data_IF_468661590812
#
_entry.id   IF_468661590812
#
_cell.length_a   1.000
_cell.length_b   1.000
_cell.length_c   1.000
_cell.angle_alpha   90.00
_cell.angle_beta   90.00
_cell.angle_gamma   90.00
#
_symmetry.space_group_name_H-M   'P 1'
#
loop_
_entity.id
_entity.type
_entity.pdbx_description
1 polymer ?
#
# COMPACT_ATOMS: atom_id res chain seq x y z
N UNK A 1 -5.80 -3.42 -17.99
CA UNK A 1 -5.01 -3.13 -16.96
C UNK A 1 -4.35 -4.29 -16.37
N UNK A 2 -3.18 -5.09 -15.88
CA UNK A 2 -2.74 -5.82 -15.87
C UNK A 2 -2.42 -5.46 -14.56
N UNK A 3 -3.74 -6.31 -13.31
CA UNK A 3 -3.56 -5.87 -11.69
C UNK A 3 -2.29 -6.83 -11.42
N UNK A 4 -1.16 -6.63 -11.05
CA UNK A 4 -0.05 -7.05 -10.22
C UNK A 4 -0.53 -7.27 -8.76
N UNK A 5 -0.73 -9.05 -8.91
CA UNK A 5 -0.71 -9.21 -7.05
C UNK A 5 0.06 -9.35 -6.45
N UNK A 6 0.63 -8.93 -4.88
CA UNK A 6 1.60 -9.39 -4.18
C UNK A 6 1.48 -10.77 -4.21
N UNK A 7 2.43 -11.41 -3.58
CA UNK A 7 3.08 -12.66 -3.30
C UNK A 7 2.39 -12.69 -1.43
N UNK A 8 2.17 -13.83 -1.44
CA UNK A 8 1.86 -14.07 0.13
C UNK A 8 3.07 -13.92 1.49
N UNK A 9 4.42 -14.08 0.61
CA UNK A 9 5.64 -13.44 1.48
C UNK A 9 5.57 -11.94 1.69
N UNK A 10 5.00 -11.25 0.78
CA UNK A 10 5.17 -9.70 0.39
C UNK A 10 3.76 -8.87 1.11
N UNK A 11 2.74 -9.73 1.38
CA UNK A 11 1.41 -9.82 1.82
C UNK A 11 1.58 -10.10 3.24
N UNK A 12 2.54 -10.91 4.05
CA UNK A 12 3.15 -10.93 5.22
C UNK A 12 3.90 -9.97 5.52
N UNK A 13 5.15 -9.27 5.04
CA UNK A 13 6.17 -8.63 5.32
C UNK A 13 5.35 -6.59 5.08
N UNK A 14 3.82 -6.81 4.23
CA UNK A 14 3.53 -5.44 3.98
C UNK A 14 2.56 -5.47 5.84
N UNK A 15 2.33 -6.49 5.77
CA UNK A 15 1.13 -7.01 7.52
C UNK A 15 2.64 -6.08 8.71
N UNK A 16 3.33 -6.96 8.40
CA UNK A 16 3.89 -6.64 10.12
C UNK A 16 4.72 -5.28 9.69
N UNK A 17 4.63 -4.71 8.27
CA UNK A 17 5.14 -3.62 8.31
C UNK A 17 4.22 -2.16 8.79
N UNK A 18 2.50 -2.51 8.56
CA UNK A 18 1.50 -2.08 8.78
C UNK A 18 1.34 -2.07 10.40
N UNK A 19 1.45 -3.13 10.95
CA UNK A 19 1.54 -3.38 12.34
C UNK A 19 2.31 -2.77 13.12
N UNK A 20 3.69 -2.80 12.53
CA UNK A 20 4.94 -1.95 13.04
C UNK A 20 5.10 -0.60 13.39
N UNK A 21 3.82 0.15 12.73
CA UNK A 21 3.84 1.69 12.75
C UNK A 21 2.66 1.91 14.00
N UNK A 22 2.63 2.93 14.11
CA UNK A 22 1.38 4.00 15.22
C UNK A 22 0.78 4.48 14.60
N UNK A 23 -0.71 4.11 14.31
CA UNK A 23 -1.84 4.95 13.52
C UNK A 23 -2.35 5.14 14.46
N UNK A 24 -3.02 6.63 13.74
CA UNK A 24 -4.31 7.02 14.12
C UNK A 24 -5.82 6.38 14.09
N UNK A 25 -6.68 5.84 14.81
CA UNK A 25 -7.74 5.67 14.24
C UNK A 25 -8.42 5.81 14.10
N UNK A 26 -8.86 5.79 12.69
CA UNK A 26 -9.73 6.68 11.74
C UNK A 26 -10.82 6.99 12.06
N UNK A 27 -11.60 5.82 13.13
CA UNK A 27 -12.87 5.84 13.85
C UNK A 27 -13.31 5.08 14.87
N UNK A 28 -14.09 4.79 15.98
CA UNK A 28 -14.23 4.61 16.83
C UNK A 28 -13.93 2.96 16.90
N UNK A 29 -14.24 2.08 15.71
CA UNK A 29 -13.99 0.92 15.25
C UNK A 29 -13.33 0.73 14.51
N UNK A 30 -11.76 0.83 13.93
CA UNK A 30 -11.18 0.68 12.88
C UNK A 30 -11.10 -0.70 12.59
N UNK A 31 -11.50 -1.36 11.40
CA UNK A 31 -11.40 -2.57 10.62
C UNK A 31 -9.99 -2.16 9.31
N UNK A 32 -9.29 -2.52 9.33
CA UNK A 32 -8.08 -2.09 8.35
C UNK A 32 -7.87 -3.35 7.80
N UNK A 33 -8.31 -3.38 6.56
CA UNK A 33 -7.86 -4.47 5.23
C UNK A 33 -6.60 -3.63 4.21
N UNK A 34 -5.19 -4.67 4.00
CA UNK A 34 -5.06 -4.64 2.79
C UNK A 34 -5.59 -5.10 1.65
N UNK A 35 -4.91 -4.65 0.75
CA UNK A 35 -5.22 -4.66 -0.58
C UNK A 35 -4.63 -6.06 -1.35
N UNK A 36 -5.11 -6.75 -2.07
CA UNK A 36 -4.05 -7.71 -2.36
C UNK A 36 -3.13 -7.43 -3.79
N UNK A 37 -3.95 -6.38 -4.37
CA UNK A 37 -3.50 -5.40 -5.41
C UNK A 37 -2.29 -4.11 -5.48
N UNK A 38 -1.35 -4.62 -5.69
CA UNK A 38 -0.24 -3.56 -6.65
C UNK A 38 -0.45 -2.55 -7.43
N UNK A 39 -0.32 -1.16 -6.99
CA UNK A 39 -0.88 -0.02 -7.52
C UNK A 39 -0.09 0.54 -7.81
N UNK A 40 0.46 1.17 -8.85
CA UNK A 40 1.33 1.81 -9.19
C UNK A 40 0.63 3.21 -9.88
N UNK A 41 1.69 4.60 -9.09
CA UNK A 41 1.40 6.05 -9.61
C UNK A 41 1.84 6.44 -10.53
N UNK A 42 1.73 6.69 -11.59
CA UNK A 42 2.72 7.05 -12.98
C UNK A 42 2.88 8.59 -12.32
N UNK A 43 4.66 8.73 -12.10
CA UNK A 43 5.29 9.39 -12.02
C UNK A 43 5.09 10.65 -13.53
N UNK A 44 4.42 12.08 -13.00
CA UNK A 44 4.45 12.77 -13.84
C UNK A 44 5.51 13.72 -13.74
N UNK A 45 7.24 13.25 -14.34
CA UNK A 45 8.09 13.77 -14.66
C UNK A 45 8.21 14.14 -16.29
N UNK A 46 9.25 15.45 -16.23
CA UNK A 46 9.32 16.38 -17.62
C UNK A 46 10.38 15.46 -18.14
N UNK A 47 11.13 14.59 -17.46
CA UNK A 47 12.48 13.18 -17.73
C UNK A 47 11.78 12.07 -17.50
N UNK A 48 11.44 11.22 -19.19
CA UNK A 48 11.19 10.00 -19.04
C UNK A 48 12.26 9.38 -19.35
N UNK A 49 12.59 8.20 -18.65
CA UNK A 49 11.38 7.48 -18.23
C UNK A 49 11.13 7.79 -16.46
N UNK A 50 9.74 8.18 -15.87
CA UNK A 50 9.75 8.53 -14.87
C UNK A 50 9.24 6.72 -13.93
N UNK A 51 10.24 6.17 -13.08
CA UNK A 51 9.69 5.65 -12.28
C UNK A 51 8.45 5.12 -12.14
N UNK A 52 7.22 4.37 -12.06
CA UNK A 52 6.43 4.17 -11.71
C UNK A 52 6.40 4.01 -9.79
N UNK A 53 5.85 4.73 -9.00
CA UNK A 53 5.60 4.79 -7.67
C UNK A 53 4.74 3.41 -7.89
N UNK A 54 5.02 2.19 -6.96
CA UNK A 54 4.08 1.26 -6.73
C UNK A 54 3.81 1.34 -4.95
N UNK A 55 2.61 1.11 -4.91
CA UNK A 55 2.48 1.13 -3.68
C UNK A 55 1.43 0.13 -3.04
N UNK A 56 1.04 -0.23 -1.69
CA UNK A 56 -0.16 -0.81 -1.06
C UNK A 56 -1.23 -0.29 -0.41
N UNK A 57 -2.13 -0.32 -0.67
CA UNK A 57 -3.47 0.07 -0.16
C UNK A 57 -3.57 -0.55 1.02
N UNK A 58 -4.13 0.10 1.98
CA UNK A 58 -5.29 0.01 2.97
C UNK A 58 -6.42 0.54 2.93
N UNK A 59 -7.29 0.18 3.11
CA UNK A 59 -8.77 0.44 3.72
C UNK A 59 -9.59 0.10 4.57
N UNK A 60 -10.21 1.11 5.81
CA UNK A 60 -10.87 1.03 6.88
C UNK A 60 -12.07 0.17 6.29
N UNK A 61 -11.97 -0.98 6.74
CA UNK A 61 -13.96 -1.64 6.25
C UNK A 61 -15.14 -1.01 6.79
N UNK A 62 -14.89 -0.03 8.10
CA UNK A 62 -16.37 0.61 8.63
C UNK A 62 -16.26 2.38 8.01
N UNK A 63 -15.03 2.93 8.10
CA UNK A 63 -15.62 4.24 7.61
C UNK A 63 -14.98 4.66 6.09
N UNK A 64 -14.31 3.38 5.09
CA UNK A 64 -13.84 3.52 4.20
C UNK A 64 -12.64 4.41 3.68
N UNK A 65 -11.99 4.92 4.85
CA UNK A 65 -10.99 5.51 5.28
C UNK A 65 -9.74 4.86 4.20
N UNK A 66 -8.68 5.48 2.70
CA UNK A 66 -7.89 5.03 2.21
C UNK A 66 -6.54 5.02 2.49
N UNK A 67 -5.58 5.09 2.74
CA UNK A 67 -4.38 5.21 2.83
C UNK A 67 -3.60 4.42 2.17
N UNK A 68 -2.20 4.78 0.89
CA UNK A 68 -1.56 4.43 0.30
C UNK A 68 -0.09 4.66 0.83
N UNK A 69 0.97 3.69 0.69
CA UNK A 69 2.15 3.71 1.21
C UNK A 69 3.12 3.34 -0.25
N UNK A 70 4.14 4.02 -0.08
CA UNK A 70 4.76 3.60 -0.83
C UNK A 70 6.09 2.00 -0.78
N UNK A 71 6.26 1.09 -1.50
CA UNK A 71 6.57 -0.04 -1.29
C UNK A 71 7.84 -0.11 -1.30
N UNK A 72 9.14 1.29 -1.64
CA UNK A 72 10.49 1.16 -1.97
C UNK A 72 10.22 1.84 -0.37
N UNK A 73 9.52 2.69 0.01
CA UNK A 73 9.58 3.34 1.47
C UNK A 73 9.68 2.18 2.71
N UNK A 74 8.78 1.49 2.27
CA UNK A 74 8.12 0.43 3.26
C UNK A 74 9.53 -0.92 3.16
N UNK A 75 10.25 -0.74 2.29
CA UNK A 75 11.55 -1.57 2.00
C UNK A 75 10.91 -3.70 2.13
N UNK A 76 9.96 -3.09 1.23
CA UNK A 76 9.11 -4.37 0.65
C UNK A 76 9.81 -4.84 -0.63
N UNK A 77 10.51 -6.33 -0.78
CA UNK A 77 11.21 -6.28 -1.96
C UNK A 77 10.65 -7.00 -3.19
N UNK A 78 10.34 -6.83 -4.72
CA UNK A 78 10.19 -7.40 -5.44
C UNK A 78 10.44 -9.09 -5.31
#
# INVERSE_FOLDING_TARGET
METLKFRKDQLSEIEKFYTSKKHVDCCSEPKIKISDEMFGLPAISQNLPAPSMEMFVTVCLNCGKTEMFNLAIANISH
#
